data_IF_368732471269
#
_entry.id   IF_368732471269
#
_cell.length_a   1.000
_cell.length_b   1.000
_cell.length_c   1.000
_cell.angle_alpha   90.00
_cell.angle_beta   90.00
_cell.angle_gamma   90.00
#
_symmetry.space_group_name_H-M   'P 1'
#
loop_
_entity.id
_entity.type
_entity.pdbx_description
1 polymer ?
#
# COMPACT_ATOMS: atom_id res chain seq x y z
N UNK A 1 18.93 -12.14 22.08
CA UNK A 1 18.26 -13.33 21.22
C UNK A 1 17.66 -12.42 20.46
N UNK A 2 17.22 -13.67 19.23
CA UNK A 2 16.11 -12.95 18.49
C UNK A 2 14.77 -12.74 18.85
N UNK A 3 14.08 -13.34 19.86
CA UNK A 3 12.51 -13.20 20.26
C UNK A 3 12.72 -11.74 21.12
N UNK A 4 13.86 -10.89 21.69
CA UNK A 4 13.76 -9.80 22.19
C UNK A 4 13.52 -8.73 20.87
N UNK A 5 14.12 -9.18 19.76
CA UNK A 5 14.39 -8.71 18.64
C UNK A 5 12.86 -8.10 18.04
N UNK A 6 12.09 -9.40 17.95
CA UNK A 6 10.84 -9.40 17.44
C UNK A 6 9.97 -8.78 18.33
N UNK A 7 10.06 -9.00 19.87
CA UNK A 7 8.69 -8.42 20.90
C UNK A 7 9.03 -7.03 21.09
N UNK A 8 10.75 -6.42 20.74
CA UNK A 8 10.43 -5.00 20.68
C UNK A 8 10.02 -4.36 19.21
N UNK A 9 10.21 -5.03 18.06
CA UNK A 9 9.59 -4.71 16.79
C UNK A 9 7.96 -4.41 17.06
N UNK A 10 7.53 -5.30 17.72
CA UNK A 10 6.02 -5.75 17.62
C UNK A 10 5.23 -4.21 18.62
N UNK A 11 6.05 -4.28 19.92
CA UNK A 11 5.16 -3.24 20.37
C UNK A 11 5.95 -1.64 20.00
N UNK A 12 7.01 -1.55 19.02
CA UNK A 12 6.98 -0.55 18.08
C UNK A 12 6.12 -0.26 17.03
N UNK A 13 5.47 -1.43 16.59
CA UNK A 13 4.64 -1.35 15.20
C UNK A 13 3.33 -0.92 15.88
N UNK A 14 2.92 -1.52 17.11
CA UNK A 14 1.35 -1.44 17.76
C UNK A 14 1.22 0.39 17.98
N UNK A 15 2.83 0.70 18.76
CA UNK A 15 2.84 1.99 19.25
C UNK A 15 2.37 2.95 17.83
N UNK A 16 3.22 2.42 16.84
CA UNK A 16 3.08 3.43 15.63
C UNK A 16 1.56 3.53 15.04
N UNK A 17 0.95 2.06 15.15
CA UNK A 17 -0.39 1.60 14.26
C UNK A 17 -1.25 2.67 15.31
N UNK A 18 -1.76 2.49 16.38
CA UNK A 18 -2.10 3.15 17.12
C UNK A 18 -1.81 4.51 17.05
N UNK A 19 -1.10 5.25 17.14
CA UNK A 19 -0.55 6.66 16.71
C UNK A 19 -0.85 7.25 15.36
N UNK A 20 -0.66 6.66 13.59
CA UNK A 20 -1.66 6.74 12.92
C UNK A 20 -2.91 6.19 13.49
N UNK A 21 -3.42 5.41 13.69
CA UNK A 21 -5.27 5.48 13.81
C UNK A 21 -5.93 6.60 14.61
N UNK A 22 -5.12 7.01 15.83
CA UNK A 22 -5.69 8.22 16.67
C UNK A 22 -5.78 9.50 15.28
N UNK A 23 -4.67 9.53 14.59
CA UNK A 23 -4.60 10.59 13.71
C UNK A 23 -5.68 10.60 12.74
N UNK A 24 -6.10 9.56 12.63
CA UNK A 24 -7.25 9.39 11.41
C UNK A 24 -8.50 9.83 11.91
N UNK A 25 -8.58 8.93 13.58
CA UNK A 25 -10.06 8.95 13.95
C UNK A 25 -10.79 10.16 14.30
N UNK A 26 -9.28 11.16 14.26
CA UNK A 26 -9.44 12.84 14.84
C UNK A 26 -9.94 13.57 13.74
N UNK A 27 -10.25 12.89 12.40
CA UNK A 27 -10.65 13.52 11.03
C UNK A 27 -10.08 14.66 10.47
N UNK A 28 -10.34 14.57 9.68
CA UNK A 28 -9.63 16.03 8.85
C UNK A 28 -10.32 17.24 8.82
N UNK A 29 -10.73 17.15 9.77
CA UNK A 29 -11.30 18.79 10.64
C UNK A 29 -10.05 20.12 10.19
N UNK A 30 -10.18 20.64 9.60
CA UNK A 30 -9.70 21.95 8.70
C UNK A 30 -8.41 22.61 9.21
N UNK A 31 -8.92 22.76 10.46
CA UNK A 31 -8.38 23.85 11.56
C UNK A 31 -7.28 23.41 11.90
N UNK A 32 -6.33 24.05 11.54
CA UNK A 32 -4.60 24.17 11.51
C UNK A 32 -4.42 24.36 13.23
N UNK A 33 -4.36 23.21 14.36
CA UNK A 33 -4.27 23.61 15.58
C UNK A 33 -2.87 22.82 15.37
N UNK A 34 -1.53 23.84 16.06
CA UNK A 34 -0.68 23.18 16.55
C UNK A 34 -0.13 21.99 16.88
N UNK A 35 -1.65 21.72 17.97
CA UNK A 35 -1.86 20.51 18.17
C UNK A 35 -1.43 19.02 17.16
N UNK A 36 -2.27 19.36 15.72
CA UNK A 36 -2.40 18.88 14.83
C UNK A 36 -0.89 18.24 14.30
N UNK A 37 0.02 19.59 14.14
CA UNK A 37 1.19 19.18 13.18
C UNK A 37 2.25 18.53 14.53
N UNK A 38 2.17 18.78 16.07
CA UNK A 38 2.87 17.92 16.98
C UNK A 38 2.15 16.20 16.97
N UNK A 39 1.16 16.33 16.48
CA UNK A 39 0.85 14.82 16.70
C UNK A 39 1.29 14.52 15.59
N UNK A 40 1.27 14.87 13.96
CA UNK A 40 1.71 14.22 12.94
C UNK A 40 3.44 14.22 13.27
N UNK A 41 4.02 15.15 13.80
CA UNK A 41 5.35 14.95 14.30
C UNK A 41 5.88 13.95 15.02
N UNK A 42 4.79 13.59 16.26
CA UNK A 42 5.17 12.14 17.02
C UNK A 42 4.68 11.24 16.42
N UNK A 43 3.62 11.01 15.08
CA UNK A 43 3.84 9.59 14.69
C UNK A 43 5.05 9.69 13.75
N UNK A 44 5.32 10.74 13.14
CA UNK A 44 6.50 10.56 11.93
C UNK A 44 7.73 10.03 12.56
N UNK A 45 7.45 10.62 13.73
CA UNK A 45 9.46 9.88 14.89
C UNK A 45 9.14 8.65 14.75
N UNK A 46 7.99 7.89 15.31
CA UNK A 46 8.12 6.77 15.43
C UNK A 46 7.93 5.62 14.53
N UNK A 47 7.34 6.18 13.35
CA UNK A 47 7.35 4.98 12.02
C UNK A 47 8.75 5.51 11.08
N UNK A 48 9.42 6.34 11.67
CA UNK A 48 11.23 6.70 11.75
C UNK A 48 11.79 5.69 12.23
N UNK A 49 11.66 5.75 13.73
CA UNK A 49 11.99 4.73 14.60
C UNK A 49 11.89 3.63 13.99
N UNK A 50 10.68 2.99 13.84
CA UNK A 50 10.45 1.73 13.16
C UNK A 50 11.23 0.96 12.22
N UNK A 51 11.21 2.07 10.99
CA UNK A 51 11.90 1.83 9.50
C UNK A 51 13.46 1.90 9.94
N UNK A 52 13.92 2.31 10.55
CA UNK A 52 15.33 2.23 11.13
C UNK A 52 15.55 1.00 12.20
N UNK A 53 14.23 0.57 12.80
CA UNK A 53 14.73 -0.48 13.87
C UNK A 53 14.44 -2.01 12.72
N UNK A 54 13.67 -1.58 11.32
CA UNK A 54 13.52 -3.00 10.86
C UNK A 54 14.84 -3.19 9.63
N UNK A 55 15.58 -1.82 9.70
CA UNK A 55 16.55 -1.95 8.53
C UNK A 55 17.78 -2.52 9.29
N UNK A 56 17.73 -2.67 10.32
CA UNK A 56 19.20 -2.40 11.24
C UNK A 56 19.24 -4.02 11.85
N UNK A 57 17.96 -4.84 11.76
CA UNK A 57 17.50 -5.98 12.50
C UNK A 57 16.41 -6.81 11.22
N UNK A 58 17.29 -6.72 10.32
CA UNK A 58 16.21 -7.42 8.98
C UNK A 58 16.20 -8.57 9.06
N UNK A 59 17.39 -9.31 9.58
CA UNK A 59 17.77 -11.17 9.19
C UNK A 59 17.10 -11.62 10.16
N UNK A 60 17.33 -10.81 11.81
CA UNK A 60 16.75 -11.96 12.84
C UNK A 60 15.19 -11.25 12.89
N UNK A 61 14.44 -10.97 12.47
CA UNK A 61 13.30 -10.43 12.03
C UNK A 61 12.65 -11.59 10.81
N UNK A 62 13.10 -11.43 9.76
CA UNK A 62 12.88 -12.18 8.77
C UNK A 62 13.33 -13.55 9.40
N UNK A 63 13.98 -14.44 9.90
CA UNK A 63 13.96 -15.73 10.59
C UNK A 63 12.98 -15.49 11.71
N UNK A 64 12.39 -14.67 11.93
CA UNK A 64 11.38 -14.82 13.39
C UNK A 64 10.10 -14.57 12.77
N UNK A 65 10.01 -14.45 10.94
CA UNK A 65 8.61 -14.71 9.94
C UNK A 65 8.12 -13.16 9.77
N UNK A 66 9.10 -11.91 9.78
CA UNK A 66 8.78 -11.14 8.89
C UNK A 66 8.64 -11.04 7.45
N UNK A 67 7.31 -11.12 7.02
CA UNK A 67 7.36 -10.95 5.48
C UNK A 67 7.51 -9.91 4.90
N UNK A 68 8.06 -9.83 3.14
CA UNK A 68 8.28 -9.02 2.52
C UNK A 68 6.63 -8.02 2.23
N UNK A 69 5.92 -8.54 2.42
CA UNK A 69 4.40 -7.46 2.59
C UNK A 69 4.03 -7.01 3.92
N UNK A 70 4.71 -7.47 4.89
CA UNK A 70 4.91 -6.25 6.14
C UNK A 70 5.60 -5.11 5.84
N UNK A 71 6.31 -5.26 5.21
CA UNK A 71 7.69 -4.05 4.97
C UNK A 71 6.82 -3.11 3.99
N UNK A 72 6.28 -3.71 2.93
CA UNK A 72 5.57 -3.39 2.24
C UNK A 72 4.17 -2.25 3.36
N UNK A 73 3.67 -2.90 4.12
CA UNK A 73 2.74 -1.99 4.74
C UNK A 73 2.79 -0.99 6.04
N UNK A 74 4.00 -0.85 6.22
CA UNK A 74 5.10 -0.28 6.79
C UNK A 74 5.04 1.20 5.78
N UNK A 75 5.63 0.95 5.09
CA UNK A 75 6.14 1.89 3.71
C UNK A 75 4.75 2.44 3.29
N UNK A 76 3.87 1.75 2.82
CA UNK A 76 2.31 2.17 2.50
C UNK A 76 1.68 3.10 3.69
N UNK A 77 1.99 2.90 5.47
CA UNK A 77 1.54 3.79 6.16
C UNK A 77 2.36 4.65 6.22
N UNK A 78 3.23 4.96 5.98
CA UNK A 78 4.21 6.11 5.78
C UNK A 78 4.08 7.39 4.75
N UNK A 79 3.78 6.44 3.48
CA UNK A 79 3.27 7.29 2.81
C UNK A 79 1.83 8.06 2.90
N UNK A 80 1.18 7.37 3.44
CA UNK A 80 -0.43 7.60 3.93
C UNK A 80 -0.11 8.54 5.18
N UNK A 81 0.93 9.04 5.60
CA UNK A 81 1.37 9.71 6.74
C UNK A 81 1.46 11.36 5.92
N UNK A 82 2.16 11.12 5.27
CA UNK A 82 2.76 12.48 3.82
C UNK A 82 1.65 13.09 3.48
N UNK A 83 0.74 12.17 2.66
CA UNK A 83 -0.46 12.31 2.00
C UNK A 83 -1.25 12.82 2.85
N UNK A 84 -1.80 12.28 4.16
CA UNK A 84 -2.70 13.10 5.33
C UNK A 84 -2.14 14.34 5.69
N UNK A 85 -0.91 14.30 5.89
CA UNK A 85 0.06 15.85 6.67
C UNK A 85 -0.43 17.06 5.04
N UNK A 86 -0.30 16.07 3.77
CA UNK A 86 -0.13 17.23 2.59
C UNK A 86 -1.78 17.60 2.77
N UNK A 87 -2.76 16.94 3.07
CA UNK A 87 -4.23 17.98 2.91
C UNK A 87 -4.06 18.82 3.87
N UNK A 88 -3.21 18.91 5.05
CA UNK A 88 -3.40 19.80 5.82
C UNK A 88 -2.36 21.13 5.77
N UNK A 89 -1.25 20.84 5.06
CA UNK A 89 -0.46 22.06 4.70
C UNK A 89 -0.26 22.27 3.28
N UNK A 90 -0.89 21.83 2.34
CA UNK A 90 -0.99 21.69 0.74
C UNK A 90 0.42 22.27 0.42
N UNK A 91 1.57 21.79 0.88
CA UNK A 91 2.83 21.63 0.59
C UNK A 91 3.05 20.43 -0.35
N UNK A 92 3.52 20.52 -1.64
CA UNK A 92 3.76 19.52 -2.57
C UNK A 92 5.02 18.74 -2.19
N UNK A 93 6.18 19.53 -1.80
CA UNK A 93 6.99 18.65 -1.40
C UNK A 93 7.04 17.06 -0.57
N UNK A 94 5.43 17.49 0.69
CA UNK A 94 4.99 16.55 1.27
C UNK A 94 4.28 15.66 0.40
N UNK A 95 3.60 15.76 -0.41
CA UNK A 95 3.40 15.38 -1.23
C UNK A 95 4.00 14.39 -2.03
N UNK A 96 5.38 14.84 -2.60
CA UNK A 96 6.38 13.97 -3.09
C UNK A 96 7.27 12.86 -2.12
N UNK A 97 6.95 13.35 -1.28
CA UNK A 97 7.51 12.41 -0.04
C UNK A 97 5.98 10.92 -0.16
N UNK A 98 5.73 11.33 -0.05
CA UNK A 98 4.30 10.11 -0.34
C UNK A 98 4.56 9.34 -1.68
N UNK A 99 4.55 10.45 -2.66
CA UNK A 99 4.77 9.58 -4.03
C UNK A 99 6.21 8.54 -3.44
N UNK A 100 7.70 9.26 -3.02
CA UNK A 100 8.77 8.17 -3.18
C UNK A 100 8.11 7.05 -2.64
N UNK A 101 7.71 6.81 -1.18
CA UNK A 101 7.38 5.52 -0.61
C UNK A 101 6.31 5.00 -1.44
N UNK A 102 5.49 5.33 -2.29
CA UNK A 102 4.54 4.24 -3.11
C UNK A 102 5.65 4.09 -4.57
N UNK A 103 6.43 4.46 -5.21
CA UNK A 103 7.17 4.61 -5.79
C UNK A 103 8.09 3.38 -5.53
N UNK A 104 8.72 3.36 -4.49
CA UNK A 104 9.36 2.54 -3.85
C UNK A 104 8.67 1.39 -3.77
N UNK A 105 7.53 1.51 -3.28
CA UNK A 105 6.72 -0.10 -3.07
C UNK A 105 6.53 -0.51 -4.42
N UNK A 106 6.08 -0.02 -5.48
CA UNK A 106 5.63 -0.72 -6.64
C UNK A 106 7.29 -1.42 -7.26
N UNK A 107 8.42 -0.50 -7.16
CA UNK A 107 9.56 -0.77 -7.40
C UNK A 107 10.35 -2.13 -6.75
N UNK A 108 9.87 -2.52 -5.95
CA UNK A 108 10.50 -3.58 -4.81
C UNK A 108 9.39 -4.96 -4.84
N UNK A 109 8.09 -4.59 -5.87
CA UNK A 109 6.99 -5.46 -5.45
C UNK A 109 6.40 -5.95 -4.42
N UNK A 110 6.53 -5.38 -2.99
CA UNK A 110 6.71 -5.68 -2.14
C UNK A 110 4.73 -6.57 -1.75
N UNK A 111 4.13 -6.53 -2.33
CA UNK A 111 2.95 -7.46 -2.72
C UNK A 111 2.52 -7.86 -3.33
N UNK A 112 3.76 -8.19 -4.42
CA UNK A 112 3.57 -9.64 -5.04
C UNK A 112 3.86 -10.94 -4.02
N UNK A 113 2.73 -12.01 -4.74
CA UNK A 113 3.71 -13.27 -3.66
C UNK A 113 4.99 -13.69 -3.65
N UNK A 114 5.40 -14.11 -2.66
CA UNK A 114 7.06 -15.14 -2.67
C UNK A 114 6.76 -16.63 -3.61
N UNK A 115 7.72 -15.95 -4.91
CA UNK A 115 8.01 -17.02 -6.04
C UNK A 115 8.25 -18.39 -5.33
N UNK A 116 8.89 -18.36 -3.99
CA UNK A 116 8.58 -20.04 -3.49
C UNK A 116 7.50 -20.66 -2.97
N UNK A 117 6.71 -19.78 -2.99
CA UNK A 117 5.15 -20.14 -2.80
C UNK A 117 4.24 -20.51 -3.67
N UNK A 118 5.17 -19.91 -4.93
CA UNK A 118 4.16 -20.28 -6.08
C UNK A 118 4.11 -22.19 -6.53
N UNK A 119 2.89 -22.53 -6.23
CA UNK A 119 2.41 -23.74 -7.41
C UNK A 119 3.52 -23.71 -8.57
N UNK A 120 4.60 -24.73 -8.58
CA UNK A 120 4.88 -24.88 -10.18
C UNK A 120 4.18 -25.32 -11.16
N UNK A 121 3.78 -24.63 -11.47
CA UNK A 121 2.64 -24.96 -12.92
C UNK A 121 3.44 -24.12 -13.90
N UNK A 122 4.62 -24.24 -14.62
CA UNK A 122 4.63 -24.26 -16.16
C UNK A 122 6.11 -24.24 -16.17
N UNK A 123 6.36 -25.36 -16.46
CA UNK A 123 7.64 -26.93 -16.89
C UNK A 123 9.02 -26.15 -17.99
N UNK A 124 9.46 -26.94 -18.33
CA UNK A 124 9.54 -28.93 -18.05
C UNK A 124 10.74 -29.36 -17.73
N UNK A 125 10.65 -30.44 -16.82
CA UNK A 125 11.84 -31.91 -16.25
C UNK A 125 12.63 -31.33 -15.73
N UNK A 126 12.60 -32.51 -14.68
CA UNK A 126 13.54 -33.78 -14.30
C UNK A 126 13.18 -34.01 -13.46
N UNK A 127 13.03 -35.32 -13.46
CA UNK A 127 12.37 -36.37 -12.08
C UNK A 127 13.12 -37.06 -11.20
N UNK A 128 12.58 -36.62 -9.73
CA UNK A 128 13.21 -37.65 -8.61
C UNK A 128 12.04 -37.60 -7.86
N UNK A 129 11.61 -38.34 -7.35
CA UNK A 129 10.45 -38.54 -6.04
C UNK A 129 10.52 -38.19 -4.69
N UNK A 130 9.50 -37.69 -4.26
CA UNK A 130 9.59 -37.56 -2.44
C UNK A 130 8.02 -37.49 -2.23
N UNK A 131 7.28 -37.71 -1.20
CA UNK A 131 5.85 -37.84 -0.67
C UNK A 131 4.74 -37.49 -0.97
N UNK A 132 3.75 -37.58 -1.11
CA UNK A 132 2.58 -36.78 -0.98
C UNK A 132 2.01 -35.91 0.64
N UNK A 133 1.95 -34.86 0.40
CA UNK A 133 1.37 -34.13 1.11
C UNK A 133 -0.49 -33.90 1.36
N UNK A 134 -0.97 -34.32 1.97
CA UNK A 134 -2.27 -34.65 2.12
C UNK A 134 -3.07 -33.35 2.08
N UNK A 135 -3.76 -33.18 1.10
CA UNK A 135 -4.52 -32.01 0.47
C UNK A 135 -5.90 -31.90 1.36
N UNK A 136 -5.99 -30.54 2.02
CA UNK A 136 -7.00 -30.16 2.68
C UNK A 136 -7.52 -29.23 3.77
N UNK A 137 -6.21 -28.56 4.45
CA UNK A 137 -6.01 -27.76 5.45
C UNK A 137 -5.54 -26.39 5.17
N UNK A 138 -4.55 -26.87 4.25
CA UNK A 138 -3.63 -25.34 4.44
C UNK A 138 -4.07 -24.76 2.54
N UNK A 139 -4.65 -25.23 2.24
CA UNK A 139 -5.59 -24.10 0.84
C UNK A 139 -6.26 -22.96 1.31
N UNK A 140 -7.20 -23.14 2.58
CA UNK A 140 -8.39 -22.39 3.33
C UNK A 140 -7.03 -21.35 3.30
N UNK A 141 -6.43 -21.48 4.27
CA UNK A 141 -5.95 -20.31 5.06
C UNK A 141 -4.70 -19.50 4.21
N UNK A 142 -3.74 -20.42 3.25
CA UNK A 142 -3.45 -19.86 2.03
C UNK A 142 -4.22 -18.77 1.09
N UNK A 143 -5.23 -18.61 0.82
CA UNK A 143 -6.69 -18.21 -0.01
C UNK A 143 -6.98 -17.27 0.98
N UNK A 144 -6.80 -16.96 2.13
CA UNK A 144 -7.77 -16.24 2.70
C UNK A 144 -6.25 -15.18 3.25
N UNK A 145 -5.17 -15.56 3.26
CA UNK A 145 -3.66 -15.01 3.03
C UNK A 145 -3.56 -14.01 2.21
N UNK A 146 -4.06 -14.58 0.77
CA UNK A 146 -3.43 -14.25 -0.66
C UNK A 146 -4.36 -13.03 -0.80
N UNK A 147 -5.79 -13.64 -0.21
CA UNK A 147 -6.68 -12.70 -0.65
C UNK A 147 -6.59 -11.25 0.62
N UNK A 148 -6.10 -11.22 1.49
CA UNK A 148 -5.39 -10.26 2.36
C UNK A 148 -4.21 -9.21 1.64
N UNK A 149 -3.77 -10.26 1.23
CA UNK A 149 -2.68 -9.75 0.90
C UNK A 149 -3.26 -8.65 -0.94
N UNK A 150 -4.00 -9.20 -1.27
CA UNK A 150 -4.27 -8.56 -2.99
C UNK A 150 -5.07 -7.19 -2.00
N UNK A 151 -5.96 -7.34 -1.11
CA UNK A 151 -6.87 -6.11 -0.91
C UNK A 151 -5.76 -5.08 -0.62
N UNK A 152 -4.74 -5.68 0.47
CA UNK A 152 -3.66 -4.63 1.14
C UNK A 152 -3.09 -3.90 -0.62
N UNK A 153 -2.47 -4.68 -1.74
CA UNK A 153 -2.70 -4.10 -3.05
C UNK A 153 -3.51 -3.06 -3.47
N UNK A 154 -4.40 -3.51 -3.81
CA UNK A 154 -5.50 -2.71 -4.25
C UNK A 154 -5.60 -1.58 -3.95
N UNK A 155 -5.92 -1.29 -2.14
CA UNK A 155 -5.81 -0.20 -1.26
C UNK A 155 -4.61 0.76 -1.48
N UNK A 156 -3.25 0.09 -1.94
CA UNK A 156 -2.03 0.87 -2.35
C UNK A 156 -1.96 1.20 -3.59
N UNK A 157 -2.33 0.73 -4.72
CA UNK A 157 -2.32 1.35 -5.87
C UNK A 157 -3.89 2.81 -6.10
N UNK A 158 -5.04 2.24 -5.15
CA UNK A 158 -6.04 3.56 -5.40
C UNK A 158 -5.25 5.02 -5.12
N UNK A 159 -4.16 4.81 -3.78
CA UNK A 159 -3.39 5.61 -3.07
C UNK A 159 -2.70 6.54 -3.99
N UNK A 160 -2.50 5.39 -4.69
CA UNK A 160 -0.74 6.02 -5.28
C UNK A 160 -1.23 6.56 -6.64
N UNK A 161 -1.84 6.14 -7.61
CA UNK A 161 -2.84 6.88 -8.63
C UNK A 161 -3.57 7.86 -8.15
N UNK A 162 -4.20 8.28 -6.97
CA UNK A 162 -4.35 10.22 -6.26
C UNK A 162 -3.34 10.84 -6.24
N UNK A 163 -2.37 10.50 -5.92
CA UNK A 163 -1.03 10.75 -5.56
C UNK A 163 -0.22 11.43 -6.81
N UNK A 164 -0.13 10.44 -7.80
CA UNK A 164 -0.15 10.75 -9.31
C UNK A 164 -0.73 11.81 -9.59
N UNK A 165 -2.26 11.71 -9.91
CA UNK A 165 -2.88 12.60 -10.25
C UNK A 165 -2.73 14.35 -9.52
N UNK A 166 -2.47 14.43 -8.31
CA UNK A 166 -2.39 15.48 -7.61
C UNK A 166 -0.72 16.17 -7.43
N UNK A 167 -0.29 15.63 -8.27
CA UNK A 167 0.92 15.90 -8.60
C UNK A 167 1.17 15.87 -10.17
N UNK A 168 0.06 15.93 -11.00
CA UNK A 168 0.00 16.05 -12.63
C UNK A 168 1.06 15.51 -13.10
N UNK A 169 1.37 14.06 -12.28
CA UNK A 169 2.15 13.18 -13.29
C UNK A 169 0.89 12.11 -13.99
N UNK A 170 0.06 12.92 -15.03
CA UNK A 170 -0.75 11.87 -15.78
C UNK A 170 -0.33 10.48 -16.10
N UNK A 171 0.65 10.83 -17.42
CA UNK A 171 1.19 9.82 -17.80
C UNK A 171 1.29 8.38 -16.47
N UNK A 172 1.57 8.72 -15.48
CA UNK A 172 2.03 7.56 -14.87
C UNK A 172 1.08 7.05 -13.93
N UNK A 173 0.31 8.42 -13.61
CA UNK A 173 -1.61 7.68 -13.27
C UNK A 173 -2.11 6.90 -14.20
N UNK A 174 -1.86 7.13 -15.33
CA UNK A 174 -2.44 5.91 -16.72
C UNK A 174 -2.36 5.07 -16.75
N UNK A 175 -0.65 4.84 -16.38
CA UNK A 175 0.19 3.53 -16.12
C UNK A 175 -0.32 2.30 -14.98
N UNK A 176 -0.34 3.10 -14.23
CA UNK A 176 -0.49 2.75 -12.65
C UNK A 176 -2.20 2.21 -12.74
N UNK A 177 -2.89 3.26 -13.57
CA UNK A 177 -4.48 2.57 -13.23
C UNK A 177 -4.52 1.13 -14.25
N UNK A 178 -3.82 1.11 -15.61
CA UNK A 178 -3.99 0.23 -16.28
C UNK A 178 -3.78 -1.12 -15.95
N UNK A 179 -2.61 -1.16 -14.63
CA UNK A 179 -2.10 -2.17 -13.68
C UNK A 179 -2.92 -2.34 -12.58
N UNK A 180 -3.99 -1.08 -12.29
CA UNK A 180 -4.57 -1.37 -11.43
C UNK A 180 -5.45 -2.20 -11.67
N UNK A 181 -6.44 -2.16 -12.98
CA UNK A 181 -7.56 -2.71 -13.81
C UNK A 181 -7.17 -3.80 -13.91
N UNK A 182 -6.07 -4.50 -13.99
CA UNK A 182 -5.63 -5.98 -14.35
C UNK A 182 -5.55 -6.59 -12.48
N UNK A 183 -5.14 -5.94 -12.16
CA UNK A 183 -5.17 -6.69 -10.38
C UNK A 183 -6.49 -6.74 -10.10
N UNK A 184 -7.68 -5.46 -9.80
CA UNK A 184 -8.76 -5.94 -10.02
C UNK A 184 -9.48 -6.87 -10.94
N UNK A 185 -9.74 -7.29 -11.33
CA UNK A 185 -10.12 -8.27 -12.90
C UNK A 185 -9.28 -10.17 -12.38
N UNK A 186 -8.20 -10.00 -11.81
CA UNK A 186 -7.84 -10.79 -11.23
C UNK A 186 -8.26 -11.21 -9.97
N UNK A 187 -8.42 -10.11 -9.38
CA UNK A 187 -8.72 -10.29 -7.68
C UNK A 187 -10.60 -10.63 -7.91
N UNK A 188 -10.99 -10.15 -9.04
CA UNK A 188 -12.74 -10.78 -8.77
C UNK A 188 -13.11 -11.53 -9.17
N UNK A 189 -11.70 -12.78 -9.84
CA UNK A 189 -12.14 -14.32 -9.97
C UNK A 189 -12.29 -15.31 -9.20
N UNK A 190 -11.49 -14.49 -7.60
CA UNK A 190 -11.77 -15.35 -6.53
C UNK A 190 -12.26 -14.57 -5.74
N UNK A 191 -12.44 -13.34 -5.40
CA UNK A 191 -13.57 -12.58 -4.12
C UNK A 191 -15.15 -12.55 -4.37
N UNK A 192 -15.65 -12.61 -3.48
CA UNK A 192 -17.31 -12.84 -3.21
C UNK A 192 -17.44 -11.54 -4.61
N UNK A 193 -18.96 -11.57 -5.28
CA UNK A 193 -19.59 -10.64 -6.01
C UNK A 193 -19.53 -9.01 -5.50
N UNK A 194 -20.39 -9.40 -4.23
CA UNK A 194 -19.90 -7.71 -4.08
C UNK A 194 -18.52 -6.76 -4.04
N UNK A 195 -17.62 -7.68 -3.19
CA UNK A 195 -17.02 -6.65 -3.50
C UNK A 195 -16.15 -6.89 -4.39
N UNK A 196 -16.06 -7.82 -5.27
CA UNK A 196 -15.56 -7.51 -7.10
C UNK A 196 -16.19 -6.06 -7.71
N UNK A 197 -17.42 -5.68 -7.32
CA UNK A 197 -18.32 -4.60 -7.79
C UNK A 197 -17.83 -3.23 -6.94
N UNK A 198 -17.54 -3.54 -5.56
CA UNK A 198 -17.15 -1.97 -5.16
C UNK A 198 -15.46 -1.84 -5.53
N UNK A 199 -15.14 -2.76 -5.88
CA UNK A 199 -13.77 -2.34 -6.53
C UNK A 199 -13.90 -1.82 -7.96
N UNK A 200 -14.56 -2.46 -8.72
CA UNK A 200 -14.78 -1.96 -10.26
C UNK A 200 -15.59 -0.56 -9.99
N UNK A 201 -16.92 -0.19 -8.75
CA UNK A 201 -16.51 1.33 -8.69
C UNK A 201 -16.14 1.90 -8.46
N UNK A 202 -14.38 1.69 -7.61
CA UNK A 202 -13.60 2.44 -7.09
C UNK A 202 -12.60 2.56 -9.15
N UNK A 203 -12.60 1.81 -9.97
CA UNK A 203 -11.86 2.12 -10.91
C UNK A 203 -12.45 3.03 -11.97
N UNK A 204 -14.22 2.90 -11.64
CA UNK A 204 -14.98 3.44 -12.68
C UNK A 204 -15.21 4.96 -12.24
N UNK A 205 -15.07 5.34 -10.93
CA UNK A 205 -14.93 6.85 -10.18
C UNK A 205 -13.59 7.03 -10.81
N UNK A 206 -12.45 6.64 -10.63
CA UNK A 206 -10.83 7.21 -10.95
C UNK A 206 -10.85 7.37 -11.91
N UNK A 207 -11.33 6.27 -13.20
CA UNK A 207 -11.34 6.88 -14.48
C UNK A 207 -12.25 7.90 -14.73
N UNK A 208 -13.55 8.45 -14.26
CA UNK A 208 -14.21 9.50 -14.34
C UNK A 208 -13.63 10.90 -13.77
N UNK A 209 -12.77 10.75 -12.67
CA UNK A 209 -11.50 12.01 -12.42
C UNK A 209 -10.86 12.13 -13.50
N UNK A 210 -9.88 11.19 -14.19
CA UNK A 210 -8.89 11.66 -14.90
C UNK A 210 -9.92 11.81 -16.79
N UNK A 211 -10.69 11.76 -17.00
CA UNK A 211 -11.21 12.28 -18.25
C UNK A 211 -11.76 13.28 -18.25
N UNK A 212 -12.38 13.66 -17.27
CA UNK A 212 -13.17 14.96 -16.62
C UNK A 212 -11.93 16.18 -16.67
N UNK A 213 -10.51 15.74 -16.06
CA UNK A 213 -9.22 16.60 -15.96
C UNK A 213 -8.87 17.10 -17.66
N UNK A 214 -8.67 15.74 -18.51
CA UNK A 214 -8.39 15.82 -20.05
C UNK A 214 -9.64 16.82 -20.78
N UNK A 215 -10.86 16.76 -20.33
CA UNK A 215 -12.12 17.46 -20.61
C UNK A 215 -12.11 18.98 -20.67
N UNK A 216 -11.65 19.94 -19.58
CA UNK A 216 -11.63 21.24 -19.29
C UNK A 216 -10.70 22.08 -20.00
N UNK A 217 -11.83 22.88 -21.04
CA UNK A 217 -11.01 23.82 -21.72
C UNK A 217 -10.43 24.61 -21.49
N UNK A 218 -9.08 25.53 -21.79
CA UNK A 218 -8.50 26.45 -20.99
C UNK A 218 -9.51 27.70 -21.18
N UNK A 219 -10.21 28.60 -20.31
CA UNK A 219 -10.36 29.64 -19.84
C UNK A 219 -10.31 30.92 -20.80
N UNK A 220 -11.00 30.87 -21.95
CA UNK A 220 -10.81 31.92 -22.96
C UNK A 220 -10.45 33.28 -22.20
N UNK A 221 -9.36 34.00 -22.61
CA UNK A 221 -8.98 35.12 -22.25
C UNK A 221 -10.44 36.27 -22.65
N UNK A 222 -10.64 37.22 -21.56
CA UNK A 222 -11.53 38.14 -21.80
C UNK A 222 -11.64 39.04 -22.99
N UNK A 223 -11.84 38.86 -24.09
CA UNK A 223 -11.59 39.22 -24.78
C UNK A 223 -11.01 40.84 -25.02
N UNK A 224 -10.25 41.55 -26.04
CA UNK A 224 -9.43 42.83 -25.98
C UNK A 224 -10.64 43.21 -26.96
#
# INVERSE_FOLDING_TARGET
GPYNVLEAYERLLNRATSKFNKLIDRGTDLRHSQDSTAAYTRTFNVYNELWRFQQTHRAALVEAGLKRSDIGEIASKIGQLYYNFYLKCADTNVLHEAYVFYEAIRARQYFTADPTLAPAAAGPSSAAAAPAAHPGLGGAQEAQHAHHLAVKQLRYYARFVIVCLMLGKKEEACALLQEFQALISAFAMAAPPQEAQDWALVIHEVCGFLNADVGMPLPRSPGT
#
